data_IF_406208147190
#
_entry.id   IF_406208147190
#
_cell.length_a   1.000
_cell.length_b   1.000
_cell.length_c   1.000
_cell.angle_alpha   90.00
_cell.angle_beta   90.00
_cell.angle_gamma   90.00
#
_symmetry.space_group_name_H-M   'P 1'
#
loop_
_entity.id
_entity.type
_entity.pdbx_description
1 polymer ?
#
# COMPACT_ATOMS: atom_id res chain seq x y z
N UNK A 1 -17.74 -1.80 14.00
CA UNK A 1 -17.51 -2.06 12.46
C UNK A 1 -16.87 -2.83 11.96
N UNK A 2 -16.98 -2.81 10.18
CA UNK A 2 -16.27 -4.34 9.82
C UNK A 2 -15.49 -3.64 9.10
N UNK A 3 -14.11 -4.76 9.18
CA UNK A 3 -12.91 -4.45 8.10
C UNK A 3 -13.53 -4.63 6.86
N UNK A 4 -13.19 -3.36 5.98
CA UNK A 4 -13.25 -3.27 4.40
C UNK A 4 -12.30 -3.63 3.77
N UNK A 5 -12.80 -4.29 2.52
CA UNK A 5 -11.57 -5.05 1.35
C UNK A 5 -12.04 -4.36 -0.01
N UNK A 6 -10.64 -3.53 -0.36
CA UNK A 6 -10.51 -2.67 -1.81
C UNK A 6 -9.35 -3.67 -2.10
N UNK A 7 -8.73 -3.16 -3.34
CA UNK A 7 -7.56 -3.93 -4.38
C UNK A 7 -6.37 -2.44 -4.68
N UNK A 8 -5.13 -3.01 -4.83
CA UNK A 8 -4.38 -2.29 -5.06
C UNK A 8 -3.83 -1.90 -6.68
N UNK A 9 -3.69 -1.21 -7.47
CA UNK A 9 -3.52 -1.11 -8.73
C UNK A 9 -2.42 -1.56 -9.08
N UNK A 10 -1.56 -1.70 -8.09
CA UNK A 10 0.50 -2.59 -8.50
C UNK A 10 0.19 -4.03 -9.83
N UNK A 11 -0.57 -4.06 -9.87
CA UNK A 11 -0.71 -5.67 -10.40
C UNK A 11 -1.06 -4.96 -12.12
N UNK A 12 -1.51 -4.07 -12.17
CA UNK A 12 -1.50 -3.39 -13.51
C UNK A 12 -0.51 -2.65 -13.84
N UNK A 13 0.30 -1.86 -12.46
CA UNK A 13 1.61 -0.91 -12.74
C UNK A 13 2.69 -1.56 -13.06
N UNK A 14 3.16 -3.32 -13.23
CA UNK A 14 3.96 -4.08 -13.37
C UNK A 14 4.17 -3.76 -14.84
N UNK A 15 2.78 -2.98 -15.49
CA UNK A 15 2.95 -3.16 -17.44
C UNK A 15 2.40 -1.89 -17.36
N UNK A 16 3.13 -0.83 -16.68
CA UNK A 16 2.75 0.63 -17.08
C UNK A 16 2.29 1.32 -18.05
N UNK A 17 3.39 0.94 -19.02
CA UNK A 17 3.41 1.22 -20.19
C UNK A 17 1.74 0.98 -21.21
N UNK A 18 1.59 -0.32 -20.71
CA UNK A 18 0.06 -0.80 -21.07
C UNK A 18 -0.93 -0.06 -20.58
N UNK A 19 -0.83 0.02 -19.11
CA UNK A 19 -2.34 0.47 -18.74
C UNK A 19 -2.17 1.70 -17.96
N UNK A 20 -1.29 2.56 -17.91
CA UNK A 20 -1.03 4.31 -17.76
C UNK A 20 -2.51 4.96 -17.88
N UNK A 21 -3.24 4.66 -19.10
CA UNK A 21 -4.87 5.01 -19.42
C UNK A 21 -5.66 4.40 -19.21
N UNK A 22 -5.28 3.30 -18.35
CA UNK A 22 -6.91 2.26 -18.27
C UNK A 22 -7.62 2.01 -17.36
N UNK A 23 -7.01 3.35 -16.38
CA UNK A 23 -7.72 3.51 -14.69
C UNK A 23 -9.35 3.50 -14.74
N UNK A 24 -10.10 3.39 -16.01
CA UNK A 24 -11.31 3.72 -15.54
C UNK A 24 -12.04 2.25 -16.12
N UNK A 25 -11.04 1.40 -16.63
CA UNK A 25 -11.36 0.07 -16.97
C UNK A 25 -10.68 -0.96 -15.59
N UNK A 26 -9.63 -0.30 -15.07
CA UNK A 26 -9.23 -0.64 -13.98
C UNK A 26 -10.34 -1.07 -12.40
N UNK A 27 -11.21 0.29 -12.42
CA UNK A 27 -12.01 0.41 -11.72
C UNK A 27 -13.30 -0.55 -12.06
N UNK A 28 -13.47 -0.85 -13.12
CA UNK A 28 -14.80 -1.67 -13.87
C UNK A 28 -14.38 -3.01 -13.63
N UNK A 29 -13.05 -3.51 -13.41
CA UNK A 29 -12.45 -5.02 -12.68
C UNK A 29 -12.36 -4.66 -11.26
N UNK A 30 -12.25 -3.49 -10.87
CA UNK A 30 -12.02 -3.90 -8.81
C UNK A 30 -13.41 -4.27 -8.42
N UNK A 31 -14.54 -3.38 -8.62
CA UNK A 31 -16.01 -3.16 -9.25
C UNK A 31 -16.47 -4.44 -9.21
N UNK A 32 -16.61 -4.60 -10.40
CA UNK A 32 -16.87 -6.49 -10.89
C UNK A 32 -16.34 -7.57 -9.77
N UNK A 33 -14.99 -7.43 -9.80
CA UNK A 33 -14.50 -8.41 -8.85
C UNK A 33 -14.56 -8.46 -7.32
N UNK A 34 -15.65 -7.75 -6.89
CA UNK A 34 -16.53 -7.66 -5.31
C UNK A 34 -15.64 -6.96 -4.77
N UNK A 35 -14.95 -6.11 -4.97
CA UNK A 35 -14.35 -5.04 -3.94
C UNK A 35 -14.75 -3.77 -3.88
N UNK A 36 -15.11 -3.13 -2.09
CA UNK A 36 -15.69 -1.96 -1.82
C UNK A 36 -14.91 -0.63 -2.16
N UNK A 37 -13.53 -0.61 -2.34
CA UNK A 37 -12.76 0.25 -2.33
C UNK A 37 -11.12 0.25 -3.58
N UNK A 38 -10.60 1.24 -3.95
CA UNK A 38 -9.48 1.03 -4.45
C UNK A 38 -8.44 1.98 -3.93
N UNK A 39 -6.94 1.39 -3.48
CA UNK A 39 -5.83 2.29 -3.47
C UNK A 39 -4.79 2.04 -4.98
N UNK A 40 -4.44 3.13 -4.95
CA UNK A 40 -3.63 3.73 -6.69
C UNK A 40 -2.20 4.33 -6.20
N UNK A 41 -1.17 3.81 -6.92
CA UNK A 41 -0.29 5.02 -6.88
C UNK A 41 -0.46 6.14 -7.79
N UNK A 42 0.12 7.40 -7.61
CA UNK A 42 -0.09 8.84 -8.20
C UNK A 42 -0.05 8.67 -10.11
N UNK A 43 0.85 7.32 -10.28
CA UNK A 43 1.28 7.20 -11.34
C UNK A 43 -0.02 6.89 -12.44
N UNK A 44 -0.72 5.69 -12.11
CA UNK A 44 -1.79 5.05 -12.24
C UNK A 44 -2.89 5.93 -12.86
N UNK A 45 -3.10 7.17 -11.78
CA UNK A 45 -4.27 8.20 -11.88
C UNK A 45 -4.40 8.33 -13.18
N UNK A 46 -2.97 9.01 -14.15
CA UNK A 46 -3.28 9.68 -15.60
C UNK A 46 -3.69 10.73 -15.70
N UNK A 47 -5.51 10.75 -16.37
CA UNK A 47 -5.83 12.45 -16.22
C UNK A 47 -6.51 12.39 -14.94
N UNK A 48 -7.05 11.43 -13.98
CA UNK A 48 -7.50 11.60 -13.03
C UNK A 48 -7.05 12.48 -11.89
N UNK A 49 -6.04 12.26 -12.07
CA UNK A 49 -4.95 13.35 -10.84
C UNK A 49 -4.65 14.90 -11.56
N UNK A 50 -4.79 15.11 -12.92
CA UNK A 50 -5.66 16.65 -12.76
C UNK A 50 -6.75 17.44 -12.86
N UNK A 51 -7.57 15.99 -12.54
CA UNK A 51 -9.04 16.46 -12.41
C UNK A 51 -9.91 15.63 -11.08
N UNK A 52 -9.41 15.93 -9.70
CA UNK A 52 -10.54 15.32 -8.73
C UNK A 52 -11.86 14.79 -8.92
N UNK A 53 -12.83 15.81 -9.44
CA UNK A 53 -13.78 15.58 -9.73
C UNK A 53 -14.52 14.17 -10.40
N UNK A 54 -13.36 14.67 -11.98
CA UNK A 54 -13.49 13.18 -12.47
C UNK A 54 -13.26 12.18 -11.88
N UNK A 55 -12.81 11.84 -10.92
CA UNK A 55 -12.47 10.51 -10.33
C UNK A 55 -13.14 10.84 -8.93
N UNK A 56 -14.06 11.56 -8.58
CA UNK A 56 -15.05 10.87 -7.61
C UNK A 56 -16.48 10.69 -7.89
N UNK A 57 -16.74 11.07 -9.58
CA UNK A 57 -17.85 10.41 -10.39
C UNK A 57 -17.64 9.46 -11.11
N UNK A 58 -16.17 9.06 -11.65
CA UNK A 58 -15.83 7.40 -11.53
C UNK A 58 -16.31 6.64 -10.79
N UNK A 59 -15.76 7.31 -9.31
CA UNK A 59 -15.76 6.47 -8.12
C UNK A 59 -17.10 6.08 -7.44
N UNK A 60 -18.13 7.19 -7.39
CA UNK A 60 -19.35 7.23 -7.47
C UNK A 60 -20.10 6.14 -8.37
N UNK A 61 -19.76 6.48 -9.80
CA UNK A 61 -20.89 5.85 -10.61
C UNK A 61 -20.52 3.78 -10.05
N UNK A 62 -19.28 3.54 -9.90
CA UNK A 62 -18.87 2.21 -9.46
C UNK A 62 -19.53 1.80 -8.11
N UNK A 63 -19.65 2.62 -7.08
CA UNK A 63 -20.25 2.91 -5.44
C UNK A 63 -18.54 2.07 -5.18
N UNK A 64 -17.54 3.01 -5.83
CA UNK A 64 -16.17 2.63 -4.95
C UNK A 64 -15.71 3.83 -4.28
N UNK A 65 -14.40 3.47 -2.95
CA UNK A 65 -14.25 4.57 -2.40
C UNK A 65 -12.58 4.29 -2.48
N UNK A 66 -12.05 5.77 -2.44
CA UNK A 66 -10.77 5.38 -2.64
C UNK A 66 -10.33 5.51 -0.79
N UNK A 67 -9.78 4.45 -1.11
CA UNK A 67 -8.95 4.09 0.42
C UNK A 67 -8.12 4.80 0.57
N UNK A 68 -7.06 4.87 -0.53
CA UNK A 68 -5.81 5.51 -0.48
C UNK A 68 -5.28 6.10 -1.82
N UNK A 69 -3.92 6.73 -1.36
CA UNK A 69 -3.24 7.17 -2.28
C UNK A 69 -2.00 6.96 -1.98
N UNK A 70 -0.92 6.10 -2.83
CA UNK A 70 0.17 5.50 -2.38
C UNK A 70 1.52 6.99 -3.10
N UNK A 71 2.04 7.16 -2.49
CA UNK A 71 3.51 8.22 -3.25
C UNK A 71 4.40 7.63 -2.72
N UNK A 72 5.43 7.24 -3.71
CA UNK A 72 6.85 6.38 -3.61
C UNK A 72 7.58 6.89 -4.48
N UNK A 73 8.71 7.62 -3.51
CA UNK A 73 10.07 8.02 -3.55
C UNK A 73 10.76 7.83 -3.24
N UNK A 74 11.95 8.26 -4.20
CA UNK A 74 13.37 7.65 -3.72
C UNK A 74 14.13 7.64 -2.18
N UNK A 75 14.09 9.15 -1.92
CA UNK A 75 13.95 10.00 -0.32
C UNK A 75 15.53 9.08 -0.49
N UNK A 76 16.73 9.88 -0.99
CA UNK A 76 17.73 9.19 -0.93
C UNK A 76 18.73 10.01 0.07
N UNK A 77 18.41 11.57 0.43
CA UNK A 77 18.91 12.53 0.92
C UNK A 77 18.72 12.86 2.03
N UNK A 78 19.40 13.05 3.31
CA UNK A 78 18.44 13.15 4.68
C UNK A 78 17.58 14.51 4.70
N UNK A 79 16.89 15.24 3.30
CA UNK A 79 15.71 15.96 3.24
C UNK A 79 15.25 15.73 1.94
N UNK A 80 14.16 16.26 1.68
CA UNK A 80 13.70 15.51 0.58
C UNK A 80 14.49 16.48 -0.70
N UNK A 81 14.24 16.44 -1.97
CA UNK A 81 14.51 17.14 -3.05
C UNK A 81 13.43 18.39 -3.34
N UNK A 82 13.42 19.31 -4.19
CA UNK A 82 12.49 20.18 -4.35
C UNK A 82 11.58 19.12 -5.45
N UNK A 83 11.99 18.43 -5.98
CA UNK A 83 11.04 17.17 -6.72
C UNK A 83 10.09 16.74 -6.28
N UNK A 84 10.66 15.97 -5.30
CA UNK A 84 9.90 15.57 -3.96
C UNK A 84 9.03 15.88 -3.12
N UNK A 85 9.73 17.33 -2.56
CA UNK A 85 8.57 18.05 -2.02
C UNK A 85 7.54 18.52 -2.80
N UNK A 86 7.61 19.19 -4.25
CA UNK A 86 6.37 19.40 -4.89
C UNK A 86 5.62 17.96 -5.28
N UNK A 87 6.39 17.09 -5.36
CA UNK A 87 4.93 15.89 -5.78
C UNK A 87 4.14 15.82 -4.39
N UNK A 88 4.90 15.45 -3.34
CA UNK A 88 4.08 15.61 -1.98
C UNK A 88 3.31 16.49 -2.09
N UNK A 89 3.59 17.57 -1.81
CA UNK A 89 2.54 18.98 -2.00
C UNK A 89 1.60 19.19 -2.65
N UNK A 90 1.65 18.55 -4.32
CA UNK A 90 0.26 18.27 -5.29
C UNK A 90 0.02 17.46 -4.23
N UNK A 91 0.20 15.96 -3.99
CA UNK A 91 -0.51 15.10 -3.78
C UNK A 91 -1.54 15.59 -2.34
N UNK A 92 -0.94 16.50 -1.66
CA UNK A 92 -1.79 16.99 -0.43
C UNK A 92 -2.99 17.67 -0.98
N UNK A 93 -2.70 18.70 -1.79
CA UNK A 93 -3.52 19.53 -2.51
C UNK A 93 -5.05 18.66 -2.81
N UNK A 94 -4.53 17.44 -3.82
CA UNK A 94 -5.55 16.54 -4.18
C UNK A 94 -6.06 15.92 -3.24
N UNK A 95 -5.79 15.00 -2.51
CA UNK A 95 -6.54 14.17 -1.21
C UNK A 95 -7.02 15.17 -0.36
N UNK A 96 -7.21 16.72 -0.22
CA UNK A 96 -8.27 17.51 0.31
C UNK A 96 -9.40 17.72 -0.53
N UNK A 97 -9.87 16.56 -1.46
CA UNK A 97 -10.99 16.60 -2.21
C UNK A 97 -11.17 15.08 -2.02
N UNK A 98 -10.69 14.22 -0.99
CA UNK A 98 -10.82 12.75 -0.56
C UNK A 98 -10.43 13.18 0.83
N UNK A 99 -11.53 13.57 1.76
CA UNK A 99 -10.89 13.49 3.60
C UNK A 99 -10.83 12.33 4.04
N UNK A 100 -11.39 11.43 3.45
CA UNK A 100 -11.55 10.01 4.03
C UNK A 100 -10.03 8.70 3.87
N UNK A 101 -9.19 8.92 2.55
CA UNK A 101 -8.41 8.42 1.67
C UNK A 101 -7.32 8.89 2.52
N UNK A 102 -6.17 8.10 2.63
CA UNK A 102 -5.17 7.61 3.37
C UNK A 102 -4.12 7.94 2.31
N UNK A 103 -2.96 8.47 2.95
CA UNK A 103 -1.95 8.73 2.20
C UNK A 103 -1.22 7.54 2.16
N UNK A 104 -0.54 6.55 1.65
CA UNK A 104 0.35 5.54 1.87
C UNK A 104 1.92 6.29 1.27
N UNK A 105 2.25 6.19 2.48
CA UNK A 105 4.42 6.55 1.86
C UNK A 105 5.27 5.28 1.93
N UNK A 106 5.67 5.39 0.52
CA UNK A 106 7.01 3.98 -0.17
C UNK A 106 7.76 5.04 0.00
N UNK A 107 9.01 4.07 0.47
CA UNK A 107 9.92 5.02 0.03
C UNK A 107 10.51 3.70 -1.42
N UNK A 108 11.24 4.10 -2.25
CA UNK A 108 11.72 3.27 -3.37
C UNK A 108 12.42 2.46 -3.56
N UNK A 109 12.94 1.13 -3.67
CA UNK A 109 13.71 0.06 -3.68
C UNK A 109 14.93 0.95 -4.32
N UNK A 110 16.01 0.88 -3.82
CA UNK A 110 17.45 1.14 -4.87
C UNK A 110 17.72 -0.47 -5.73
N UNK A 111 18.99 -0.39 -6.56
CA UNK A 111 19.69 -1.46 -7.33
C UNK A 111 20.54 -2.67 -6.06
N UNK A 112 20.72 -2.03 -5.13
CA UNK A 112 21.24 -2.84 -4.06
C UNK A 112 21.22 -2.40 -2.47
N UNK A 113 21.47 -2.64 -1.35
CA UNK A 113 21.21 -2.45 -0.08
C UNK A 113 23.00 -1.57 0.36
N UNK A 114 23.52 -1.12 -0.77
CA UNK A 114 25.06 -0.61 -0.09
C UNK A 114 24.62 1.12 0.86
N UNK A 115 25.24 1.24 1.49
CA UNK A 115 25.09 2.35 2.59
C UNK A 115 23.56 2.50 3.32
N UNK A 116 23.57 1.11 3.30
CA UNK A 116 22.20 0.58 4.53
C UNK A 116 21.90 1.72 5.30
N UNK A 117 22.59 2.17 6.54
CA UNK A 117 22.16 2.98 7.42
C UNK A 117 22.18 4.21 7.30
N UNK A 118 22.79 4.86 6.38
CA UNK A 118 22.47 5.99 6.24
C UNK A 118 21.13 6.08 5.00
N UNK A 119 21.05 5.05 4.42
CA UNK A 119 19.52 5.04 3.09
C UNK A 119 18.78 4.78 4.75
N UNK A 120 18.66 4.37 5.68
CA UNK A 120 17.38 3.78 6.08
C UNK A 120 17.26 5.50 7.33
N UNK A 121 18.42 6.15 7.47
CA UNK A 121 18.44 7.21 8.27
C UNK A 121 17.56 8.40 7.10
N UNK A 122 18.25 8.69 6.25
CA UNK A 122 17.25 9.31 5.34
C UNK A 122 16.11 9.13 4.79
N UNK A 123 15.77 7.92 4.70
CA UNK A 123 14.34 7.44 4.13
C UNK A 123 13.63 7.87 5.64
N UNK A 124 13.62 7.32 7.10
CA UNK A 124 13.05 8.01 7.94
C UNK A 124 12.94 9.13 8.15
N UNK A 125 14.02 10.20 7.80
CA UNK A 125 13.93 11.32 8.16
C UNK A 125 12.72 12.32 6.42
N UNK A 126 12.73 12.04 5.92
CA UNK A 126 11.94 12.24 4.66
C UNK A 126 10.73 11.65 5.03
N UNK A 127 10.51 10.50 5.52
CA UNK A 127 9.00 9.67 5.91
C UNK A 127 8.50 10.79 6.47
N UNK A 128 8.80 11.25 8.21
CA UNK A 128 8.21 11.98 8.73
C UNK A 128 8.28 13.46 8.67
N UNK A 129 9.10 13.67 7.99
CA UNK A 129 9.23 15.23 6.71
C UNK A 129 7.62 15.04 6.69
N UNK A 130 7.55 14.74 5.55
CA UNK A 130 6.22 14.13 4.32
C UNK A 130 4.96 13.78 5.54
N UNK A 131 4.79 13.23 5.86
CA UNK A 131 3.93 12.76 7.09
C UNK A 131 3.75 13.86 8.16
N UNK A 132 4.46 14.64 8.93
CA UNK A 132 3.97 15.73 9.60
C UNK A 132 3.48 16.57 8.81
N UNK A 133 3.96 16.89 7.28
CA UNK A 133 3.75 18.21 6.80
C UNK A 133 1.70 17.57 6.21
N UNK A 134 1.96 16.19 5.79
CA UNK A 134 0.42 15.63 5.48
C UNK A 134 -0.46 15.72 6.54
N UNK A 135 -0.30 15.27 7.95
CA UNK A 135 -0.89 15.60 9.20
C UNK A 135 -1.41 17.16 9.48
N UNK A 136 -0.37 18.19 9.37
CA UNK A 136 -0.52 19.98 9.04
C UNK A 136 -2.13 20.01 7.96
N UNK A 137 -2.18 19.42 7.14
CA UNK A 137 -2.76 19.55 6.19
C UNK A 137 -3.69 18.53 6.22
N UNK A 138 -4.32 17.71 7.25
CA UNK A 138 -5.62 17.49 7.67
C UNK A 138 -5.75 15.72 7.22
N UNK A 139 -4.08 15.14 6.57
CA UNK A 139 -4.26 14.10 5.93
C UNK A 139 -3.22 12.75 6.57
N UNK A 140 -3.94 11.87 7.11
CA UNK A 140 -3.72 10.32 7.64
C UNK A 140 -3.08 10.06 6.49
N UNK A 141 -1.50 9.30 7.01
CA UNK A 141 -0.49 9.05 6.64
C UNK A 141 -0.19 7.60 7.10
N UNK A 142 0.35 6.44 6.31
CA UNK A 142 1.11 5.39 6.81
C UNK A 142 2.27 4.88 6.01
N UNK A 143 3.16 4.14 6.75
CA UNK A 143 4.70 3.90 5.85
C UNK A 143 4.20 2.56 5.66
N UNK A 144 4.91 2.13 4.09
CA UNK A 144 4.37 0.74 4.11
C UNK A 144 6.07 0.02 3.21
N UNK A 145 6.57 -0.72 4.43
CA UNK A 145 7.85 -1.05 3.67
C UNK A 145 7.55 -2.11 2.74
N UNK A 146 8.48 -2.59 1.95
CA UNK A 146 8.63 -3.26 0.88
C UNK A 146 10.07 -4.59 0.89
N UNK A 147 9.56 -5.11 0.02
CA UNK A 147 11.23 -6.48 -0.09
C UNK A 147 11.33 -7.03 -1.45
N UNK A 148 11.65 -6.20 -2.22
CA UNK A 148 12.60 -5.85 -3.13
C UNK A 148 14.33 -5.86 -2.63
N UNK A 149 15.30 -6.57 -3.57
CA UNK A 149 16.39 -6.48 -3.23
C UNK A 149 17.38 -5.46 -2.38
N UNK A 150 16.80 -4.49 -3.15
CA UNK A 150 17.53 -3.43 -2.84
C UNK A 150 16.96 -2.32 -1.60
N UNK A 151 15.74 -2.99 -1.06
CA UNK A 151 14.91 -2.16 0.01
C UNK A 151 15.78 -2.08 0.94
N UNK A 152 15.25 -1.43 1.90
CA UNK A 152 16.11 -0.69 2.97
C UNK A 152 15.41 -1.08 4.30
N UNK A 153 14.27 -1.26 4.05
CA UNK A 153 13.31 -1.88 5.79
C UNK A 153 12.70 -3.11 4.79
N UNK A 154 13.38 -4.51 5.53
CA UNK A 154 13.24 -5.65 4.40
C UNK A 154 12.79 -7.01 5.55
N UNK A 155 13.85 -6.85 6.28
CA UNK A 155 14.29 -8.31 7.25
C UNK A 155 13.85 -7.27 8.52
N UNK A 156 14.00 -8.39 9.37
CA UNK A 156 13.49 -8.25 11.01
C UNK A 156 14.43 -7.21 11.38
N UNK A 157 15.40 -6.84 11.29
CA UNK A 157 16.89 -5.79 12.00
C UNK A 157 16.27 -4.69 10.85
N UNK A 158 15.81 -4.39 9.74
CA UNK A 158 15.53 -3.13 9.56
C UNK A 158 14.08 -3.01 9.97
N UNK A 159 13.18 -3.51 10.57
CA UNK A 159 12.20 -3.27 10.73
C UNK A 159 12.20 -2.66 12.14
N UNK A 160 13.41 -3.19 12.88
CA UNK A 160 13.43 -2.57 14.32
C UNK A 160 13.92 -1.15 14.01
N UNK A 161 14.90 -0.82 13.35
CA UNK A 161 14.94 0.35 12.88
C UNK A 161 14.17 1.17 12.18
N UNK A 162 13.24 0.57 11.76
CA UNK A 162 12.25 1.61 11.02
C UNK A 162 11.26 1.60 12.65
N UNK A 163 11.02 1.14 12.94
CA UNK A 163 9.56 1.10 13.54
C UNK A 163 10.65 2.12 15.03
N UNK A 164 11.84 1.94 15.16
CA UNK A 164 12.15 3.28 16.39
C UNK A 164 12.43 4.47 15.86
N UNK A 165 12.72 4.33 14.75
CA UNK A 165 12.73 5.82 13.50
C UNK A 165 11.47 6.48 13.12
N UNK A 166 10.28 5.77 13.15
CA UNK A 166 8.65 6.61 12.88
C UNK A 166 8.38 7.52 13.65
N UNK A 167 7.61 8.64 14.02
CA UNK A 167 7.63 9.31 14.52
C UNK A 167 5.66 9.63 14.42
N UNK A 168 5.28 8.32 15.27
CA UNK A 168 4.28 7.90 15.37
C UNK A 168 3.07 9.20 15.71
N UNK A 169 3.68 10.42 15.79
CA UNK A 169 2.30 11.23 15.88
C UNK A 169 2.29 12.04 15.01
N UNK A 170 2.80 11.29 13.94
CA UNK A 170 2.13 11.85 12.39
C UNK A 170 2.13 10.73 11.54
N UNK A 171 2.68 9.79 11.39
CA UNK A 171 2.91 8.49 10.53
C UNK A 171 2.16 7.01 11.24
N UNK A 172 1.46 6.39 10.77
CA UNK A 172 1.23 5.04 10.96
C UNK A 172 1.96 4.27 10.27
N UNK A 173 1.57 2.79 10.56
CA UNK A 173 2.34 1.52 9.66
C UNK A 173 1.31 1.20 8.65
N UNK A 174 2.03 0.50 7.88
CA UNK A 174 0.50 -0.20 6.34
C UNK A 174 1.75 -1.43 6.56
N UNK A 175 1.53 -2.75 7.08
CA UNK A 175 1.61 -3.67 7.02
C UNK A 175 1.34 -4.42 5.85
N UNK A 176 2.18 -4.62 4.97
CA UNK A 176 1.97 -5.94 4.14
C UNK A 176 2.17 -7.29 4.30
N UNK A 177 1.41 -8.31 4.55
CA UNK A 177 1.84 -9.85 4.97
C UNK A 177 2.69 -10.15 3.68
N UNK A 178 2.43 -10.32 2.57
CA UNK A 178 3.70 -10.64 1.50
C UNK A 178 4.87 -10.14 1.73
N UNK A 179 5.16 -8.97 1.76
CA UNK A 179 6.41 -8.54 2.30
C UNK A 179 7.14 -8.66 3.78
N UNK A 180 6.87 -9.17 4.61
CA UNK A 180 6.87 -9.28 5.69
C UNK A 180 7.37 -10.64 5.50
N UNK A 181 6.42 -12.02 5.06
CA UNK A 181 6.89 -13.10 5.01
C UNK A 181 8.53 -12.62 3.92
N UNK A 182 8.42 -12.29 3.05
CA UNK A 182 9.21 -12.49 2.18
C UNK A 182 10.78 -11.99 2.72
N UNK A 183 10.53 -10.83 3.50
CA UNK A 183 11.07 -10.68 4.66
C UNK A 183 12.42 -11.62 5.52
N UNK A 184 11.34 -12.93 5.69
CA UNK A 184 11.51 -13.88 6.43
C UNK A 184 11.02 -13.63 7.92
N UNK A 185 9.89 -12.69 8.17
CA UNK A 185 9.31 -12.41 9.25
C UNK A 185 8.12 -13.32 9.28
N UNK A 186 8.18 -13.57 10.85
CA UNK A 186 6.40 -14.24 10.96
C UNK A 186 5.55 -13.35 11.53
N UNK A 187 4.68 -13.44 9.74
CA UNK A 187 3.48 -11.91 9.77
C UNK A 187 2.89 -11.89 10.88
N UNK A 188 1.78 -13.28 11.86
CA UNK A 188 1.64 -12.95 12.67
C UNK A 188 2.01 -12.03 13.98
N UNK A 189 3.59 -12.26 14.22
CA UNK A 189 4.34 -11.68 15.41
C UNK A 189 4.20 -10.34 15.11
N UNK A 190 4.50 -9.82 14.08
CA UNK A 190 4.84 -8.48 13.20
C UNK A 190 3.35 -7.93 13.47
N UNK A 191 2.24 -8.03 13.02
CA UNK A 191 1.07 -7.58 13.11
C UNK A 191 0.27 -7.68 14.55
N UNK A 192 0.65 -8.63 15.28
CA UNK A 192 0.57 -8.77 16.84
C UNK A 192 1.16 -7.43 17.64
N UNK A 193 2.59 -7.72 17.68
CA UNK A 193 3.96 -6.34 17.84
C UNK A 193 3.49 -4.87 17.44
N UNK A 194 2.67 -4.90 16.05
CA UNK A 194 2.37 -3.60 16.06
C UNK A 194 1.19 -2.80 16.08
N UNK A 195 0.13 -3.78 16.61
CA UNK A 195 -1.37 -3.31 15.90
C UNK A 195 -1.96 -1.84 16.32
N UNK A 196 -1.06 -1.51 17.24
CA UNK A 196 -1.38 0.05 17.73
C UNK A 196 -0.90 0.83 16.79
N UNK A 197 -0.61 1.02 15.99
CA UNK A 197 0.31 1.28 15.08
C UNK A 197 -0.02 1.64 13.36
N UNK A 198 -1.28 0.20 13.26
CA UNK A 198 -1.74 0.23 11.68
C UNK A 198 -2.99 0.49 11.56
N UNK A 199 -2.97 1.84 10.44
CA UNK A 199 -3.34 2.20 10.38
C UNK A 199 -4.46 1.84 8.76
N UNK A 200 -3.59 1.12 7.84
CA UNK A 200 -4.04 0.65 7.15
C UNK A 200 -3.06 -0.69 6.62
N UNK A 201 -3.72 -1.90 5.67
CA UNK A 201 -3.15 -2.77 5.86
C UNK A 201 -3.15 -3.57 4.30
N UNK A 202 -2.06 -3.78 3.55
CA UNK A 202 -2.01 -4.94 2.28
C UNK A 202 -1.60 -6.27 2.38
N UNK A 203 -2.85 -7.18 1.91
CA UNK A 203 -2.50 -8.36 1.49
C UNK A 203 -2.13 -8.74 0.76
N UNK A 204 -0.82 -9.90 0.50
CA UNK A 204 -0.51 -10.68 -0.36
C UNK A 204 0.25 -12.03 0.10
N UNK A 205 0.21 -12.70 -1.05
CA UNK A 205 0.28 -14.30 -0.78
C UNK A 205 1.70 -14.63 -1.23
N UNK A 206 2.22 -15.39 -0.52
CA UNK A 206 3.42 -15.80 -1.19
C UNK A 206 3.48 -17.30 -0.86
N UNK A 207 4.22 -18.48 -1.76
CA UNK A 207 4.76 -19.72 -1.83
C UNK A 207 5.79 -19.51 -0.61
N UNK A 208 5.79 -21.15 -0.27
CA UNK A 208 7.08 -21.26 0.45
C UNK A 208 8.50 -21.07 -0.11
N UNK A 209 8.63 -20.86 -1.36
CA UNK A 209 9.77 -20.91 -2.21
C UNK A 209 9.59 -18.95 -2.17
N UNK A 210 9.13 -18.45 -1.65
CA UNK A 210 9.09 -16.95 -1.37
C UNK A 210 8.32 -16.35 -2.66
N UNK A 211 7.67 -17.16 -3.78
CA UNK A 211 7.12 -16.71 -4.70
C UNK A 211 5.74 -16.47 -4.46
N UNK A 212 5.11 -14.94 -5.29
CA UNK A 212 3.98 -14.53 -5.01
C UNK A 212 2.90 -15.06 -5.81
N UNK A 213 1.80 -15.16 -5.04
CA UNK A 213 0.54 -16.21 -5.39
C UNK A 213 -0.59 -15.34 -5.23
N UNK A 214 -1.39 -15.66 -6.16
CA UNK A 214 -2.94 -15.41 -5.96
C UNK A 214 -3.19 -15.50 -4.61
N UNK A 215 -4.29 -14.94 -4.14
CA UNK A 215 -4.59 -15.09 -2.46
C UNK A 215 -5.28 -16.81 -2.43
N UNK A 216 -4.97 -17.33 -1.17
CA UNK A 216 -5.76 -18.43 -0.63
C UNK A 216 -4.59 -19.37 -1.84
N UNK A 217 -3.63 -19.00 -2.31
CA UNK A 217 -2.91 -20.34 -3.20
C UNK A 217 -1.45 -20.31 -2.28
N UNK A 218 -0.81 -19.19 -1.81
CA UNK A 218 0.18 -19.22 -0.92
C UNK A 218 0.20 -20.01 0.37
N UNK A 219 1.15 -19.54 1.62
CA UNK A 219 1.15 -20.64 2.57
C UNK A 219 0.26 -19.03 4.19
N UNK A 220 0.42 -18.04 3.77
CA UNK A 220 -0.18 -17.22 4.37
C UNK A 220 -1.66 -17.22 5.22
N UNK A 221 -2.05 -17.37 6.30
CA UNK A 221 -2.77 -17.59 6.68
C UNK A 221 -4.07 -15.93 7.22
N UNK A 222 -4.37 -15.40 6.04
CA UNK A 222 -4.89 -14.11 6.20
C UNK A 222 -6.16 -14.12 6.95
N UNK A 223 -6.48 -15.74 7.33
CA UNK A 223 -8.05 -15.54 8.40
C UNK A 223 -7.73 -15.58 9.60
N UNK A 224 -6.59 -15.95 9.76
CA UNK A 224 -6.31 -15.80 11.38
C UNK A 224 -5.47 -14.14 11.21
N UNK A 225 -5.06 -13.73 10.37
CA UNK A 225 -4.67 -11.80 10.70
C UNK A 225 -5.95 -11.36 10.56
N UNK A 226 -7.06 -11.60 9.56
CA UNK A 226 -7.95 -10.90 10.01
C UNK A 226 -8.89 -11.11 11.12
N UNK A 227 -9.09 -12.32 12.02
CA UNK A 227 -9.11 -12.27 13.37
C UNK A 227 -8.39 -11.39 14.53
N UNK A 228 -7.29 -11.12 14.20
CA UNK A 228 -6.33 -10.87 15.07
C UNK A 228 -6.80 -8.85 14.67
N UNK A 229 -6.75 -8.67 13.63
CA UNK A 229 -7.53 -7.51 13.01
C UNK A 229 -8.44 -6.79 13.94
N UNK A 230 -9.33 -7.62 13.77
CA UNK A 230 -10.97 -7.45 14.37
C UNK A 230 -10.79 -7.81 15.96
N UNK A 231 -9.96 -8.57 16.62
CA UNK A 231 -10.24 -8.45 17.83
C UNK A 231 -9.08 -7.43 18.69
N UNK A 232 -8.34 -6.63 17.64
CA UNK A 232 -8.01 -5.25 18.28
C UNK A 232 -8.39 -4.37 18.00
N UNK A 233 -9.59 -4.40 17.30
CA UNK A 233 -10.63 -3.05 16.86
C UNK A 233 -10.49 -2.47 15.70
N UNK A 234 -9.69 -3.12 14.99
CA UNK A 234 -9.48 -2.52 13.32
C UNK A 234 -10.47 -2.64 12.59
N UNK A 235 -10.60 -1.15 11.95
CA UNK A 235 -12.20 -1.15 11.35
C UNK A 235 -11.56 -0.29 9.99
N UNK A 236 -10.13 -0.40 9.42
CA UNK A 236 -9.91 0.49 8.47
C UNK A 236 -10.04 -0.44 7.09
N UNK A 237 -9.11 -0.18 5.70
CA UNK A 237 -9.03 -1.14 5.05
C UNK A 237 -7.93 -1.98 5.22
N UNK A 238 -8.44 -3.09 4.21
CA UNK A 238 -7.11 -4.38 4.01
C UNK A 238 -7.41 -4.03 2.40
N UNK A 239 -6.27 -3.90 1.74
CA UNK A 239 -5.90 -3.52 0.55
C UNK A 239 -5.34 -5.01 -0.25
N UNK A 240 -5.69 -5.82 -1.18
CA UNK A 240 -5.43 -7.08 -1.94
C UNK A 240 -4.58 -6.30 -3.03
N UNK A 241 -3.26 -7.21 -2.97
CA UNK A 241 -2.17 -6.40 -3.85
C UNK A 241 -1.89 -7.79 -4.22
N UNK A 242 -1.49 -7.59 -6.04
CA UNK A 242 -0.39 -8.83 -6.11
C UNK A 242 0.58 -8.50 -7.29
N UNK A 243 1.41 -9.48 -7.38
CA UNK A 243 2.67 -8.97 -7.77
C UNK A 243 3.23 -10.53 -8.72
N UNK A 244 2.77 -11.79 -9.07
CA UNK A 244 2.52 -12.43 -9.45
C UNK A 244 2.62 -12.73 -10.88
N UNK A 245 3.34 -13.25 -11.73
CA UNK A 245 3.53 -13.79 -13.45
C UNK A 245 2.62 -13.49 -13.92
N UNK A 246 1.74 -13.97 -13.38
CA UNK A 246 0.26 -14.97 -13.56
C UNK A 246 -0.61 -13.63 -13.52
N UNK A 247 -0.30 -13.00 -12.67
CA UNK A 247 -0.92 -11.71 -12.65
C UNK A 247 -0.80 -10.25 -13.57
N UNK A 248 0.35 -10.55 -13.65
CA UNK A 248 1.47 -9.70 -15.03
C UNK A 248 0.39 -9.68 -16.10
N UNK A 249 1.18 -11.26 -16.49
CA UNK A 249 0.14 -11.62 -17.97
C UNK A 249 -1.01 -11.28 -17.84
N UNK A 250 -2.29 -11.50 -16.97
CA UNK A 250 -3.64 -11.22 -17.07
C UNK A 250 -4.26 -10.95 -15.54
N UNK A 251 -4.18 -9.39 -15.49
CA UNK A 251 -4.41 -8.61 -14.24
C UNK A 251 -6.05 -8.47 -13.67
N UNK A 252 -6.67 -8.91 -14.88
CA UNK A 252 -8.23 -8.94 -14.81
C UNK A 252 -8.60 -10.09 -14.30
N UNK A 253 -7.97 -11.16 -14.35
CA UNK A 253 -8.19 -12.40 -14.13
C UNK A 253 -7.63 -12.69 -12.32
N UNK A 254 -6.73 -11.93 -12.11
CA UNK A 254 -6.23 -12.47 -10.90
C UNK A 254 -6.78 -11.52 -9.88
N UNK A 255 -7.34 -10.38 -10.15
CA UNK A 255 -7.87 -9.48 -9.56
C UNK A 255 -9.36 -9.82 -9.05
N UNK A 256 -10.30 -10.77 -9.80
CA UNK A 256 -11.53 -11.44 -9.96
C UNK A 256 -11.02 -12.74 -8.95
N UNK A 257 -9.97 -13.87 -9.20
CA UNK A 257 -9.37 -14.53 -8.29
C UNK A 257 -9.60 -13.89 -6.74
N UNK A 258 -8.95 -13.27 -6.69
CA UNK A 258 -8.31 -12.43 -5.40
C UNK A 258 -9.58 -12.01 -4.80
N UNK A 259 -10.56 -10.81 -5.51
CA UNK A 259 -11.92 -10.84 -4.91
C UNK A 259 -12.60 -12.08 -4.39
N UNK A 260 -12.73 -13.20 -5.46
CA UNK A 260 -13.47 -14.78 -4.76
C UNK A 260 -13.01 -15.06 -3.69
N UNK A 261 -11.74 -14.79 -3.63
CA UNK A 261 -11.23 -15.38 -2.31
C UNK A 261 -11.45 -14.36 -0.89
N UNK A 262 -11.67 -13.35 -1.29
CA UNK A 262 -11.94 -11.96 -0.20
C UNK A 262 -13.31 -12.48 0.19
N UNK A 263 -14.20 -12.69 -0.60
CA UNK A 263 -15.96 -12.64 -0.59
C UNK A 263 -16.29 -13.89 -0.11
N UNK A 264 -15.49 -15.45 -0.30
CA UNK A 264 -15.79 -16.73 0.40
C UNK A 264 -15.12 -16.98 1.33
N UNK A 265 -13.88 -16.44 1.88
CA UNK A 265 -12.92 -16.48 2.87
C UNK A 265 -12.61 -15.73 3.63
N UNK A 266 -12.76 -14.12 3.63
CA UNK A 266 -12.27 -13.40 4.73
C UNK A 266 -13.52 -12.56 4.84
N UNK A 267 -14.91 -12.57 3.97
CA UNK A 267 -16.00 -12.22 5.13
C UNK A 267 -17.17 -13.23 5.61
#
# INVERSE_FOLDING_TARGET
MTIRYGCQTYTWQMSYEKYKNSFADILDTIKNSGFSGVEAEVCMLGSFYNDSNLLQEALAMRGLELAALTLALPWLGAVETKQERDEADRLFKYLKQFPKTKLILVQLPGDDRSNLEERQRNGLSCVNAVAQRAYDSGIISAFHPNSPNGSVFRTAKDYEVMFSGLDYRYVGYCPDSGHIARGGMDVMEVFRNNGPQILHVHFKDISMNHQWRTMGQGVIDHKEIVNLLQNTGYTGWVMVEEESNEAEANPVQATTDNGLYVNTVLQ
#
